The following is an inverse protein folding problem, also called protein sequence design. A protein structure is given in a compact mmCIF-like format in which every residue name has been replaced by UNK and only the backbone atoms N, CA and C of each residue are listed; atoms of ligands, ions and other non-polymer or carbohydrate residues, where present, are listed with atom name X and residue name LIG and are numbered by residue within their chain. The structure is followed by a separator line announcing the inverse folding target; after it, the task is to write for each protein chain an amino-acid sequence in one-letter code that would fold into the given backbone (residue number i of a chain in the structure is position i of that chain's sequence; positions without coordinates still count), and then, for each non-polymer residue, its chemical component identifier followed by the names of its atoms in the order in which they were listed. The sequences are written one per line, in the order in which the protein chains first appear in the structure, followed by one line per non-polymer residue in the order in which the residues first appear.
data_IF_797573290723
#
_entry.id   IF_797573290723
#
_cell.length_a   1.000
_cell.length_b   1.000
_cell.length_c   1.000
_cell.angle_alpha   90.00
_cell.angle_beta   90.00
_cell.angle_gamma   90.00
#
_symmetry.space_group_name_H-M   'P 1'
#
loop_
_entity.id
_entity.type
_entity.pdbx_description
1 polymer ?
#
# COMPACT_ATOMS: atom_id res chain seq x y z
N UNK A 1 -4.83 -42.73 13.10
CA UNK A 1 -4.25 -40.97 13.68
C UNK A 1 -5.02 -40.44 12.79
N UNK A 2 -5.97 -39.79 13.77
CA UNK A 2 -7.21 -39.22 13.01
C UNK A 2 -6.72 -37.87 12.35
N UNK A 3 -6.15 -37.95 10.94
CA UNK A 3 -6.20 -36.82 10.03
C UNK A 3 -7.16 -35.55 9.99
N UNK A 4 -7.82 -35.04 10.84
CA UNK A 4 -8.23 -33.99 10.77
C UNK A 4 -8.26 -32.70 9.49
N UNK A 5 -9.03 -32.91 8.94
CA UNK A 5 -8.50 -31.71 7.57
C UNK A 5 -8.22 -30.42 7.90
N UNK A 6 -6.80 -29.70 7.58
CA UNK A 6 -7.11 -28.20 7.96
C UNK A 6 -7.89 -27.42 7.56
N UNK A 7 -8.75 -26.82 8.92
CA UNK A 7 -9.77 -26.33 8.95
C UNK A 7 -9.52 -25.20 7.86
N UNK A 8 -10.52 -24.87 6.86
CA UNK A 8 -10.65 -23.76 6.06
C UNK A 8 -10.94 -22.54 6.98
N UNK A 9 -9.84 -21.76 6.51
CA UNK A 9 -10.41 -20.20 7.19
C UNK A 9 -11.98 -19.76 6.43
N UNK A 10 -12.77 -19.13 7.68
CA UNK A 10 -13.89 -18.11 7.27
C UNK A 10 -13.79 -17.28 6.25
N UNK A 11 -12.85 -16.30 6.23
CA UNK A 11 -12.29 -15.12 5.65
C UNK A 11 -10.92 -14.89 5.57
N UNK A 12 -10.13 -14.04 4.48
CA UNK A 12 -8.96 -14.09 4.33
C UNK A 12 -8.79 -12.90 3.49
N UNK A 13 -7.99 -12.04 4.05
CA UNK A 13 -7.63 -10.42 3.54
C UNK A 13 -6.05 -10.49 3.34
N UNK A 14 -5.74 -9.39 2.59
CA UNK A 14 -4.56 -9.06 2.22
C UNK A 14 -4.20 -7.80 3.32
N UNK A 15 -3.50 -7.71 3.68
CA UNK A 15 -2.73 -6.45 4.74
C UNK A 15 -1.52 -5.72 4.31
N UNK A 16 -1.55 -4.46 4.39
CA UNK A 16 0.06 -4.11 3.86
C UNK A 16 0.03 -2.43 4.53
N UNK A 17 0.92 -1.89 4.66
CA UNK A 17 1.09 -1.03 5.47
C UNK A 17 2.01 0.16 5.00
N UNK A 18 2.32 1.31 5.29
CA UNK A 18 3.68 2.26 5.10
C UNK A 18 4.33 2.22 3.77
N UNK A 19 3.51 1.84 2.66
CA UNK A 19 3.83 1.88 1.24
C UNK A 19 4.97 3.24 1.05
N UNK A 20 4.30 4.21 1.59
CA UNK A 20 5.34 5.25 1.32
C UNK A 20 6.57 5.60 -0.29
N UNK A 21 5.74 5.57 -1.51
CA UNK A 21 6.51 5.77 -2.08
C UNK A 21 6.66 7.11 -2.50
N UNK A 22 8.24 7.11 -2.71
CA UNK A 22 8.34 8.64 -3.72
C UNK A 22 9.00 7.91 -4.57
N UNK A 23 9.11 8.61 -5.98
CA UNK A 23 10.43 8.39 -7.02
C UNK A 23 11.70 8.83 -6.47
N UNK A 24 12.53 8.78 -5.55
CA UNK A 24 13.52 9.59 -5.34
C UNK A 24 14.29 8.42 -4.61
N UNK A 25 15.63 9.01 -4.19
CA UNK A 25 16.45 7.95 -3.85
C UNK A 25 16.41 7.54 -2.33
N UNK A 26 17.23 6.67 -1.73
CA UNK A 26 16.50 6.31 -0.26
C UNK A 26 17.21 7.00 0.38
N UNK A 27 16.68 7.10 1.23
CA UNK A 27 16.18 8.21 2.51
C UNK A 27 16.43 7.51 4.34
N UNK A 28 16.20 8.64 5.14
CA UNK A 28 16.56 8.23 6.41
C UNK A 28 15.19 8.83 7.00
N UNK A 29 14.53 8.05 7.98
CA UNK A 29 13.60 9.00 8.63
C UNK A 29 14.21 10.04 8.99
N UNK A 30 13.51 11.22 10.47
CA UNK A 30 13.86 12.47 10.75
C UNK A 30 14.86 12.47 11.59
N UNK A 31 15.21 11.51 12.46
CA UNK A 31 16.09 10.76 13.55
C UNK A 31 17.82 10.07 12.59
N UNK A 32 17.69 10.10 11.58
CA UNK A 32 18.33 8.84 10.66
C UNK A 32 19.01 7.24 11.96
N UNK A 33 18.30 6.92 12.02
CA UNK A 33 18.19 5.79 12.77
C UNK A 33 17.88 4.70 11.88
N UNK A 34 16.99 5.05 10.81
CA UNK A 34 16.16 3.82 9.95
C UNK A 34 16.15 4.39 8.13
N UNK A 35 16.80 3.24 7.56
CA UNK A 35 17.09 3.82 6.49
C UNK A 35 15.49 3.62 5.89
N UNK A 36 14.76 4.19 4.34
CA UNK A 36 13.48 4.31 4.02
C UNK A 36 13.84 3.95 2.65
N UNK A 37 13.52 2.77 1.98
CA UNK A 37 13.72 2.49 0.60
C UNK A 37 12.15 2.90 -0.08
N UNK A 38 12.39 3.80 -0.82
CA UNK A 38 11.20 4.90 -1.15
C UNK A 38 10.51 4.30 -2.45
N UNK A 39 11.60 3.67 -3.35
CA UNK A 39 11.73 3.48 -4.72
C UNK A 39 10.99 1.55 -4.89
N UNK A 40 12.14 1.11 -3.74
CA UNK A 40 11.73 -0.40 -3.33
C UNK A 40 10.87 -0.75 -3.16
N UNK A 41 9.94 0.60 -2.22
CA UNK A 41 8.67 0.04 -1.82
C UNK A 41 7.57 -0.56 -2.60
N UNK A 42 7.40 -0.15 -3.73
CA UNK A 42 6.55 -0.62 -5.19
C UNK A 42 6.42 -1.74 -5.31
N UNK A 43 8.08 -2.38 -5.40
CA UNK A 43 8.50 -3.58 -5.61
C UNK A 43 8.20 -4.23 -4.48
N UNK A 44 7.80 -4.10 -3.30
CA UNK A 44 7.54 -5.27 -2.19
C UNK A 44 6.37 -5.14 -2.22
N UNK A 45 5.53 -4.09 -3.11
CA UNK A 45 3.86 -4.06 -3.39
C UNK A 45 3.60 -4.95 -4.42
N UNK A 46 4.11 -5.25 -5.41
CA UNK A 46 4.38 -6.21 -5.86
C UNK A 46 4.56 -7.68 -5.56
N UNK A 47 5.39 -7.65 -5.02
CA UNK A 47 5.59 -9.13 -4.33
C UNK A 47 4.20 -9.47 -4.18
N UNK A 48 3.94 -8.48 -2.89
CA UNK A 48 3.12 -8.84 -1.96
C UNK A 48 1.54 -9.01 -2.73
N UNK A 49 0.86 -8.51 -3.80
CA UNK A 49 0.03 -8.40 -4.79
C UNK A 49 0.32 -10.54 -5.22
N UNK A 50 1.29 -10.48 -5.92
CA UNK A 50 1.71 -11.62 -6.82
C UNK A 50 1.61 -13.13 -5.39
N UNK A 51 2.23 -12.44 -4.38
CA UNK A 51 2.05 -13.36 -3.04
C UNK A 51 0.49 -14.18 -2.28
N UNK A 52 -0.36 -12.91 -2.79
CA UNK A 52 -1.50 -12.89 -2.24
C UNK A 52 -2.46 -13.40 -3.70
N UNK A 53 -2.14 -13.64 -4.76
CA UNK A 53 -2.40 -14.11 -6.31
C UNK A 53 -2.86 -15.49 -5.96
N UNK A 54 -1.13 -16.28 -5.73
CA UNK A 54 -0.60 -17.82 -5.64
C UNK A 54 -1.47 -17.89 -4.51
N UNK A 55 -1.50 -17.62 -3.35
CA UNK A 55 -2.34 -17.72 -1.94
C UNK A 55 -3.11 -19.16 -2.41
N UNK A 56 -3.13 -20.27 -1.80
CA UNK A 56 -3.82 -20.94 -1.69
C UNK A 56 -5.59 -20.43 -1.49
N UNK A 57 -5.57 -19.78 0.07
CA UNK A 57 -6.93 -18.80 0.23
C UNK A 57 -6.33 -17.34 -0.24
N UNK A 58 -7.16 -16.75 -1.52
CA UNK A 58 -7.44 -15.58 -1.79
C UNK A 58 -7.95 -14.70 -0.89
N UNK A 59 -7.29 -13.45 -0.97
CA UNK A 59 -8.09 -12.62 -0.18
C UNK A 59 -9.60 -12.20 -0.87
N UNK A 60 -10.49 -11.96 -0.41
CA UNK A 60 -11.17 -11.30 -0.49
C UNK A 60 -11.15 -9.88 -0.84
N UNK A 61 -10.26 -8.87 0.04
CA UNK A 61 -9.92 -7.87 -0.26
C UNK A 61 -8.56 -7.43 0.85
N UNK A 62 -8.03 -5.97 0.39
CA UNK A 62 -6.76 -5.88 0.86
C UNK A 62 -7.26 -4.72 1.60
N UNK A 63 -6.67 -4.88 3.03
CA UNK A 63 -6.58 -3.55 3.77
C UNK A 63 -5.27 -2.59 3.64
N UNK A 64 -5.09 -1.96 3.21
CA UNK A 64 -3.63 -0.70 3.43
C UNK A 64 -3.81 0.51 3.96
N UNK A 65 -3.21 0.39 5.12
CA UNK A 65 -3.24 1.08 6.13
C UNK A 65 -2.96 2.13 6.68
N UNK A 66 -2.46 2.99 5.60
CA UNK A 66 -2.50 4.69 5.33
C UNK A 66 -0.63 4.56 4.67
N UNK A 67 -0.67 5.64 4.64
CA UNK A 67 0.69 6.21 4.34
C UNK A 67 0.89 5.67 2.73
N UNK A 68 -0.02 5.57 1.83
CA UNK A 68 0.60 4.82 0.84
C UNK A 68 1.60 5.58 -0.17
N UNK A 69 1.89 6.68 -0.32
CA UNK A 69 2.93 7.62 -0.28
C UNK A 69 3.67 8.67 0.09
N UNK A 70 5.24 8.72 0.21
CA UNK A 70 5.53 9.88 1.36
C UNK A 70 5.29 11.24 0.87
N UNK A 71 5.42 12.15 1.80
CA UNK A 71 5.16 13.06 2.41
C UNK A 71 6.15 14.22 1.28
N UNK A 72 7.20 13.88 1.21
CA UNK A 72 8.54 14.12 0.18
C UNK A 72 7.89 14.53 -1.68
N UNK A 73 6.84 13.67 -1.99
CA UNK A 73 6.05 13.82 -3.24
C UNK A 73 5.36 15.20 -2.91
N UNK A 74 5.10 15.89 -2.05
CA UNK A 74 4.04 17.48 -2.30
C UNK A 74 5.30 18.28 -2.40
N UNK A 75 6.30 18.31 -2.00
CA UNK A 75 7.61 19.39 -2.02
C UNK A 75 7.98 19.46 -3.48
N UNK A 76 8.05 18.01 -4.03
CA UNK A 76 8.49 17.81 -6.02
C UNK A 76 7.77 18.06 -6.51
N UNK A 77 6.22 18.25 -6.55
CA UNK A 77 4.63 18.49 -6.93
C UNK A 77 4.44 17.13 -7.66
N UNK A 78 5.10 15.56 -6.83
CA UNK A 78 4.71 14.70 -7.66
C UNK A 78 3.39 13.88 -6.77
N UNK A 79 2.81 14.48 -6.01
CA UNK A 79 2.10 13.88 -5.30
C UNK A 79 0.87 12.90 -5.88
N UNK A 80 0.46 13.54 -7.28
CA UNK A 80 -0.51 13.07 -8.18
C UNK A 80 0.18 11.31 -8.67
N UNK A 81 1.43 12.40 -8.92
CA UNK A 81 2.46 11.07 -10.07
C UNK A 81 2.64 9.72 -9.36
N UNK A 82 2.70 10.02 -8.18
CA UNK A 82 3.29 8.81 -7.01
C UNK A 82 2.07 8.10 -6.66
N UNK A 83 1.13 8.98 -6.53
CA UNK A 83 -0.22 8.34 -6.31
C UNK A 83 -1.06 7.27 -7.51
N UNK A 84 -0.94 7.64 -8.35
CA UNK A 84 -1.86 6.70 -9.65
C UNK A 84 -0.40 6.01 -9.45
N UNK A 85 0.85 5.77 -9.67
CA UNK A 85 1.86 4.92 -9.77
C UNK A 85 1.60 3.82 -8.86
N UNK A 86 1.15 3.70 -7.57
CA UNK A 86 0.97 2.76 -6.69
C UNK A 86 -0.25 2.46 -6.47
N UNK A 87 -1.73 2.81 -7.22
CA UNK A 87 -2.96 2.74 -7.14
C UNK A 87 -2.65 1.57 -9.04
N UNK A 88 -1.58 1.75 -9.68
CA UNK A 88 -1.85 1.13 -10.74
C UNK A 88 -1.19 -0.13 -10.30
N UNK A 89 -0.32 -0.27 -9.35
CA UNK A 89 -0.06 -1.72 -8.90
C UNK A 89 -1.24 -2.37 -8.07
N UNK A 90 -1.99 -1.25 -7.22
CA UNK A 90 -3.74 -2.24 -7.03
C UNK A 90 -4.51 -2.53 -8.16
N UNK A 91 -4.12 -1.89 -9.10
CA UNK A 91 -5.82 -2.24 -10.09
C UNK A 91 -4.76 -3.59 -10.95
N UNK A 92 -3.49 -3.95 -10.93
CA UNK A 92 -3.69 -5.31 -11.42
C UNK A 92 -4.41 -6.44 -11.13
N UNK A 93 -4.67 -6.64 -10.15
CA UNK A 93 -5.56 -7.44 -9.53
C UNK A 93 -6.82 -7.20 -9.53
N UNK A 94 -8.00 -7.83 -9.45
CA UNK A 94 -9.65 -7.55 -9.34
C UNK A 94 -9.89 -7.35 -7.90
N UNK A 95 -8.90 -7.84 -6.87
CA UNK A 95 -9.42 -7.67 -5.47
C UNK A 95 -9.62 -6.24 -5.03
N UNK A 96 -10.46 -6.17 -4.26
CA UNK A 96 -11.03 -4.49 -3.67
C UNK A 96 -9.99 -4.19 -2.71
N UNK A 97 -9.54 -3.09 -2.90
CA UNK A 97 -8.71 -2.55 -1.57
C UNK A 97 -9.53 -1.60 -0.88
N UNK A 98 -9.13 -1.61 -0.09
CA UNK A 98 -9.67 -0.48 1.35
C UNK A 98 -8.47 0.19 1.83
N UNK A 99 -9.00 1.36 1.67
CA UNK A 99 -7.96 2.87 2.09
C UNK A 99 -7.83 3.14 3.07
N UNK A 100 -6.99 3.18 4.16
CA UNK A 100 -7.13 4.11 5.28
C UNK A 100 -6.19 5.44 5.00
N UNK A 101 -6.54 6.77 5.66
CA UNK A 101 -5.65 7.59 5.77
C UNK A 101 -4.65 8.03 6.68
N UNK A 102 -3.76 7.94 6.67
CA UNK A 102 -2.32 7.86 7.37
C UNK A 102 -2.23 9.66 7.61
N UNK A 103 -1.07 10.21 8.14
CA UNK A 103 -0.71 11.36 8.25
C UNK A 103 -0.22 11.98 6.64
N UNK A 104 0.78 10.80 6.14
CA UNK A 104 1.09 11.18 4.64
C UNK A 104 0.34 11.68 3.53
N UNK A 105 -1.14 10.64 3.52
CA UNK A 105 -2.17 11.35 2.69
C UNK A 105 -2.13 12.76 3.02
N UNK A 106 -2.35 13.40 4.32
CA UNK A 106 -2.77 14.48 4.23
C UNK A 106 -1.24 15.62 4.20
N UNK A 107 -0.48 15.07 4.26
CA UNK A 107 1.08 15.90 3.71
C UNK A 107 0.78 16.27 2.20
N UNK A 108 0.67 15.24 1.12
CA UNK A 108 0.01 15.53 -0.13
C UNK A 108 -1.17 16.30 -0.28
N UNK A 109 -2.20 15.83 -0.33
CA UNK A 109 -3.44 16.33 -0.34
C UNK A 109 -4.22 16.83 0.77
N UNK A 110 -5.71 17.96 0.33
CA UNK A 110 -6.52 18.25 1.26
C UNK A 110 -7.44 17.29 1.92
N UNK A 111 -8.13 17.15 2.76
CA UNK A 111 -9.27 16.42 3.06
C UNK A 111 -10.27 16.14 2.10
N UNK A 112 -10.66 17.55 1.43
CA UNK A 112 -11.35 17.41 0.07
C UNK A 112 -11.12 16.94 -0.94
N UNK A 113 -9.91 17.01 -1.24
CA UNK A 113 -9.49 16.02 -2.38
C UNK A 113 -9.19 14.68 -1.88
N UNK A 114 -8.91 14.14 -1.21
CA UNK A 114 -9.05 12.79 -0.53
C UNK A 114 -10.50 12.19 -0.49
N UNK A 115 -11.52 12.78 -0.09
CA UNK A 115 -13.34 12.82 -0.41
C UNK A 115 -12.84 12.37 -1.77
N UNK A 116 -12.61 12.82 -2.89
CA UNK A 116 -12.87 12.81 -4.18
C UNK A 116 -12.22 11.91 -4.91
N UNK A 117 -11.13 11.19 -4.16
CA UNK A 117 -10.33 10.68 -4.83
C UNK A 117 -10.40 9.26 -4.94
N UNK A 118 -9.51 8.24 -5.33
CA UNK A 118 -9.73 6.89 -5.25
C UNK A 118 -9.35 6.46 -4.06
N UNK A 119 -8.78 7.40 -3.31
CA UNK A 119 -8.86 6.51 -1.82
C UNK A 119 -9.88 6.83 -0.82
N UNK A 120 -10.83 7.48 -1.17
CA UNK A 120 -12.38 7.10 -0.64
C UNK A 120 -13.08 5.94 -1.63
#
# INVERSE_FOLDING_TARGET
MDHCPPEQPLFTFGVIADVQYADIDDGYNYSRTRKRYYRSSLELLRKAQKRWSESAAKPEFILQLGDIIDGLNKSRGASELALNTVLREFSSSPVEVHHVWGNHEFYNFSRSALLSSRLN
#
